data_IF_792705846863
#
_entry.id   IF_792705846863
#
_cell.length_a   1.000
_cell.length_b   1.000
_cell.length_c   1.000
_cell.angle_alpha   90.00
_cell.angle_beta   90.00
_cell.angle_gamma   90.00
#
_symmetry.space_group_name_H-M   'P 1'
#
loop_
_entity.id
_entity.type
_entity.pdbx_description
1 polymer ?
#
# COMPACT_ATOMS: atom_id res chain seq x y z
N UNK A 1 -52.51 -9.36 25.42
CA UNK A 1 -51.10 -8.47 24.73
C UNK A 1 -49.70 -9.00 24.69
N UNK A 2 -49.72 -9.54 24.29
CA UNK A 2 -47.99 -10.14 25.00
C UNK A 2 -47.07 -9.72 23.03
N UNK A 3 -46.25 -8.74 23.12
CA UNK A 3 -45.27 -8.84 22.17
C UNK A 3 -45.04 -9.98 21.42
N UNK A 4 -44.80 -9.41 19.91
CA UNK A 4 -44.60 -10.34 19.01
C UNK A 4 -43.12 -8.90 17.94
N UNK A 5 -42.69 -8.23 18.57
CA UNK A 5 -42.03 -7.34 17.98
C UNK A 5 -40.10 -7.76 18.56
N UNK A 6 -40.17 -8.55 18.87
CA UNK A 6 -38.45 -9.06 19.64
C UNK A 6 -37.91 -10.08 18.99
N UNK A 7 -38.35 -10.97 17.55
CA UNK A 7 -38.04 -12.01 17.13
C UNK A 7 -37.49 -11.35 15.79
N UNK A 8 -37.36 -10.53 15.48
CA UNK A 8 -37.70 -10.00 13.90
C UNK A 8 -36.05 -9.49 13.53
N UNK A 9 -36.02 -8.59 15.08
CA UNK A 9 -34.88 -7.41 15.09
C UNK A 9 -33.08 -8.54 15.46
N UNK A 10 -33.62 -9.62 16.23
CA UNK A 10 -32.55 -10.54 16.34
C UNK A 10 -31.97 -11.22 15.04
N UNK A 11 -33.05 -11.85 13.93
CA UNK A 11 -32.89 -12.46 13.08
C UNK A 11 -31.60 -11.72 11.96
N UNK A 12 -32.84 -10.25 11.58
CA UNK A 12 -31.77 -9.26 11.04
C UNK A 12 -29.97 -8.59 11.09
N UNK A 13 -29.56 -9.40 12.49
CA UNK A 13 -28.52 -8.85 12.92
C UNK A 13 -27.20 -9.79 12.16
N UNK A 14 -28.10 -11.62 12.27
CA UNK A 14 -27.29 -12.82 12.01
C UNK A 14 -26.96 -12.03 10.14
N UNK A 15 -27.64 -11.13 9.32
CA UNK A 15 -27.22 -11.05 8.19
C UNK A 15 -26.00 -10.84 7.95
N UNK A 16 -25.22 -10.36 8.60
CA UNK A 16 -23.82 -9.66 8.28
C UNK A 16 -22.76 -10.22 8.98
N UNK A 17 -22.24 -11.28 8.25
CA UNK A 17 -20.96 -11.94 8.49
C UNK A 17 -19.73 -11.17 9.50
N UNK A 18 -19.86 -10.49 10.10
CA UNK A 18 -19.17 -9.84 10.57
C UNK A 18 -17.71 -10.54 11.05
N UNK A 19 -16.86 -11.00 10.73
CA UNK A 19 -15.73 -11.35 11.58
C UNK A 19 -14.85 -10.61 12.18
N UNK A 20 -14.56 -11.01 13.59
CA UNK A 20 -13.23 -10.32 14.30
C UNK A 20 -11.72 -10.59 13.84
N UNK A 21 -11.43 -9.32 13.13
CA UNK A 21 -10.02 -9.10 12.87
C UNK A 21 -8.79 -8.97 13.88
N UNK A 22 -8.26 -9.62 13.79
CA UNK A 22 -7.10 -9.11 15.19
C UNK A 22 -5.86 -8.95 14.75
N UNK A 23 -5.44 -7.76 14.48
CA UNK A 23 -3.64 -7.61 15.03
C UNK A 23 -2.95 -7.38 16.04
N UNK A 24 -1.91 -7.82 15.40
CA UNK A 24 -0.32 -7.80 16.56
C UNK A 24 -0.11 -6.95 16.72
N UNK A 25 -0.10 -5.39 17.66
CA UNK A 25 0.94 -4.89 17.74
C UNK A 25 2.26 -4.93 18.79
N UNK A 26 3.33 -5.16 17.64
CA UNK A 26 4.59 -5.53 18.40
C UNK A 26 5.05 -4.07 19.30
N UNK A 27 4.39 -3.23 19.43
CA UNK A 27 5.51 -1.92 19.88
C UNK A 27 4.59 -1.75 21.12
N UNK A 28 3.23 -1.88 21.80
CA UNK A 28 2.59 -1.47 22.67
C UNK A 28 2.06 -2.31 23.62
N UNK A 29 2.94 -3.07 24.89
CA UNK A 29 2.58 -3.51 25.97
C UNK A 29 1.83 -5.07 25.65
N UNK A 30 1.61 -5.70 25.54
CA UNK A 30 0.94 -6.73 24.71
C UNK A 30 -0.88 -6.42 24.40
N UNK A 31 -1.18 -5.37 24.16
CA UNK A 31 -2.51 -5.20 23.99
C UNK A 31 -2.99 -5.37 22.49
N UNK A 32 -3.16 -6.86 22.38
CA UNK A 32 -4.59 -7.37 20.61
C UNK A 32 -5.04 -6.41 21.03
N UNK A 33 -5.00 -5.39 19.54
CA UNK A 33 -6.07 -4.93 18.85
C UNK A 33 -6.93 -5.75 18.10
N UNK A 34 -8.03 -5.97 18.05
CA UNK A 34 -9.05 -6.83 17.50
C UNK A 34 -10.04 -5.13 16.87
N UNK A 35 -10.76 -5.56 15.34
CA UNK A 35 -11.69 -4.80 14.65
C UNK A 35 -12.38 -5.58 13.77
N UNK A 36 -14.45 -5.45 13.90
CA UNK A 36 -14.82 -6.07 12.85
C UNK A 36 -14.84 -5.52 11.74
N UNK A 37 -14.86 -6.52 10.02
CA UNK A 37 -14.95 -5.92 9.14
C UNK A 37 -15.79 -6.81 8.80
N UNK A 38 -16.89 -6.60 7.04
CA UNK A 38 -17.57 -7.37 7.02
C UNK A 38 -16.65 -8.67 5.66
N UNK A 39 -16.81 -9.36 6.32
CA UNK A 39 -16.31 -11.05 4.78
C UNK A 39 -16.51 -10.64 3.72
N UNK A 40 -17.88 -10.21 3.12
CA UNK A 40 -18.18 -10.02 1.89
C UNK A 40 -17.00 -8.27 1.41
N UNK A 41 -16.81 -7.60 2.26
CA UNK A 41 -16.31 -6.36 1.20
C UNK A 41 -14.98 -7.00 1.45
N UNK A 42 -14.44 -7.44 2.37
CA UNK A 42 -12.82 -7.82 2.00
C UNK A 42 -12.86 -8.77 0.99
N UNK A 43 -13.63 -10.03 0.54
CA UNK A 43 -13.80 -11.02 -0.19
C UNK A 43 -13.53 -10.33 -1.52
N UNK A 44 -14.39 -9.09 -1.67
CA UNK A 44 -15.03 -8.65 -2.83
C UNK A 44 -13.43 -7.59 -3.67
N UNK A 45 -12.58 -7.01 -1.87
CA UNK A 45 -11.37 -6.49 -2.75
C UNK A 45 -10.17 -7.31 -2.96
N UNK A 46 -10.38 -8.36 -2.40
CA UNK A 46 -9.11 -9.38 -2.51
C UNK A 46 -9.52 -11.15 -3.02
N UNK A 47 -8.98 -11.36 -4.38
CA UNK A 47 -8.85 -13.07 -4.73
C UNK A 47 -8.66 -13.70 -3.34
N UNK A 48 -7.16 -13.55 -3.03
CA UNK A 48 -6.53 -13.96 -1.52
C UNK A 48 -7.36 -14.38 -0.61
N UNK A 49 -8.38 -13.42 -0.24
CA UNK A 49 -9.18 -13.49 1.00
C UNK A 49 -10.69 -14.10 0.55
N UNK A 50 -10.96 -13.90 -0.49
CA UNK A 50 -12.05 -14.58 -1.33
C UNK A 50 -11.68 -16.62 -0.98
N UNK A 51 -10.13 -16.66 -1.70
CA UNK A 51 -10.00 -17.95 -1.78
C UNK A 51 -9.71 -18.59 -0.43
N UNK A 52 -9.30 -17.97 0.52
CA UNK A 52 -8.93 -18.18 1.82
C UNK A 52 -10.12 -18.16 2.84
N UNK A 53 -11.44 -17.35 2.73
CA UNK A 53 -12.23 -17.06 3.64
C UNK A 53 -13.44 -18.08 2.87
N UNK A 54 -13.77 -18.06 1.64
CA UNK A 54 -14.41 -18.91 1.17
C UNK A 54 -14.53 -20.27 0.27
N UNK A 55 -13.25 -20.36 0.61
CA UNK A 55 -12.72 -21.91 0.23
C UNK A 55 -12.83 -23.27 0.62
N UNK A 56 -11.63 -23.50 0.65
CA UNK A 56 -11.86 -25.07 1.57
C UNK A 56 -10.21 -24.96 2.90
N UNK A 57 -9.94 -23.65 2.72
CA UNK A 57 -8.76 -24.16 3.60
C UNK A 57 -9.37 -23.65 4.59
N UNK A 58 -8.17 -23.72 5.70
CA UNK A 58 -8.68 -23.91 7.06
C UNK A 58 -9.73 -22.63 7.86
N UNK A 59 -9.06 -21.77 7.33
CA UNK A 59 -9.39 -20.10 7.73
C UNK A 59 -10.62 -20.17 7.12
N UNK A 60 -11.28 -20.53 6.47
CA UNK A 60 -12.85 -20.78 5.84
C UNK A 60 -13.76 -21.13 7.35
N UNK A 61 -12.96 -21.65 8.45
CA UNK A 61 -13.59 -22.54 9.66
C UNK A 61 -13.39 -21.72 10.77
N UNK A 62 -12.34 -20.57 10.39
CA UNK A 62 -12.20 -19.73 11.43
C UNK A 62 -13.02 -18.43 11.70
N UNK A 63 -13.50 -17.76 12.98
CA UNK A 63 -14.16 -16.69 12.65
C UNK A 63 -12.90 -15.03 12.66
N UNK A 64 -11.92 -15.76 13.34
CA UNK A 64 -10.79 -15.03 12.59
C UNK A 64 -9.51 -15.14 12.85
N UNK A 65 -8.66 -14.44 12.02
CA UNK A 65 -7.56 -14.85 11.61
C UNK A 65 -6.88 -13.17 11.69
N UNK A 66 -5.24 -13.41 11.92
CA UNK A 66 -4.52 -11.99 12.35
C UNK A 66 -4.21 -11.47 10.85
N UNK A 67 -4.17 -10.06 10.86
CA UNK A 67 -3.57 -9.00 10.02
C UNK A 67 -1.83 -8.78 10.49
N UNK A 68 -0.72 -9.27 9.18
CA UNK A 68 -0.09 -8.69 9.51
C UNK A 68 0.53 -7.12 9.59
N UNK A 69 0.09 -6.25 9.95
CA UNK A 69 -0.37 -4.73 10.21
C UNK A 69 -0.36 -4.60 11.73
N UNK A 70 0.19 -3.44 12.13
CA UNK A 70 0.52 -2.57 13.12
C UNK A 70 -1.12 -2.29 13.24
N UNK A 71 -1.06 -1.22 14.42
CA UNK A 71 -2.43 -0.68 15.15
C UNK A 71 -3.31 0.35 14.29
N UNK A 72 -1.96 1.36 13.89
CA UNK A 72 -2.18 2.19 12.88
C UNK A 72 -2.10 1.97 11.36
N UNK A 73 -1.65 1.00 10.68
CA UNK A 73 -2.03 0.64 9.65
C UNK A 73 -3.41 -0.09 9.30
N UNK A 74 -3.50 -0.81 10.64
CA UNK A 74 -4.44 -1.46 10.33
C UNK A 74 -6.09 -0.63 10.35
N UNK A 75 -6.13 0.75 11.36
CA UNK A 75 -6.83 1.47 10.84
C UNK A 75 -7.12 2.17 9.68
N UNK A 76 -5.78 2.41 9.04
CA UNK A 76 -5.81 3.31 7.52
C UNK A 76 -6.32 2.13 6.78
N UNK A 77 -6.46 0.64 6.69
CA UNK A 77 -6.97 -0.30 5.78
C UNK A 77 -8.25 -0.52 6.10
N UNK A 78 -8.76 -0.34 7.06
CA UNK A 78 -10.41 -0.44 7.45
C UNK A 78 -11.11 0.46 7.21
N UNK A 79 -10.82 1.87 7.33
CA UNK A 79 -10.92 3.23 7.01
C UNK A 79 -11.34 3.05 5.12
N UNK A 80 -9.70 2.79 4.66
CA UNK A 80 -10.32 2.72 3.13
C UNK A 80 -10.97 1.44 2.93
N UNK A 81 -11.05 -0.01 3.67
CA UNK A 81 -12.28 -0.92 2.81
C UNK A 81 -13.43 -0.55 3.17
N UNK A 82 -13.93 0.43 4.01
CA UNK A 82 -15.50 0.83 4.10
C UNK A 82 -15.52 1.94 3.26
N UNK A 83 -14.36 3.04 3.01
CA UNK A 83 -14.62 4.36 2.17
C UNK A 83 -13.92 4.31 0.41
N UNK A 84 -13.14 3.38 0.21
CA UNK A 84 -12.60 3.37 -1.16
C UNK A 84 -11.00 4.37 -1.20
N UNK A 85 -10.91 4.77 -0.24
CA UNK A 85 -10.06 5.95 0.50
C UNK A 85 -9.08 6.12 1.02
N UNK A 86 -7.82 6.72 0.45
CA UNK A 86 -6.77 6.73 1.55
C UNK A 86 -6.84 8.68 1.75
N UNK A 87 -6.76 9.09 2.88
CA UNK A 87 -6.56 10.58 2.85
C UNK A 87 -5.71 10.96 2.86
N UNK A 88 -5.24 11.80 1.84
CA UNK A 88 -4.30 12.43 1.39
C UNK A 88 -3.76 13.12 2.38
N UNK A 89 -4.52 14.56 3.05
CA UNK A 89 -3.97 15.28 3.81
C UNK A 89 -3.22 15.00 5.02
N UNK A 90 -3.91 13.97 5.44
CA UNK A 90 -2.70 12.79 6.58
C UNK A 90 -1.22 12.76 6.71
N UNK A 91 -1.25 12.36 5.06
CA UNK A 91 0.08 12.30 4.71
C UNK A 91 1.12 13.11 4.62
N UNK A 92 0.26 14.52 4.21
CA UNK A 92 1.56 15.40 3.70
C UNK A 92 2.44 16.08 4.69
N UNK A 93 3.75 16.24 3.59
CA UNK A 93 5.24 16.39 4.60
C UNK A 93 5.06 15.26 5.29
N UNK A 94 4.66 14.08 5.88
CA UNK A 94 5.58 12.85 6.84
C UNK A 94 6.11 11.76 6.48
N UNK A 95 6.73 10.78 7.34
CA UNK A 95 6.99 9.50 6.45
C UNK A 95 6.46 8.99 6.49
N UNK A 96 6.20 7.81 5.37
CA UNK A 96 5.36 7.61 4.56
C UNK A 96 5.30 5.65 4.49
N UNK A 97 6.12 5.44 5.86
CA UNK A 97 6.71 4.07 5.84
C UNK A 97 5.53 3.06 6.52
N UNK A 98 4.03 3.71 6.74
CA UNK A 98 3.28 3.36 7.00
C UNK A 98 2.26 2.95 5.60
N UNK A 99 2.31 3.79 4.81
CA UNK A 99 1.83 3.70 2.97
C UNK A 99 2.42 2.38 2.02
N UNK A 100 3.79 2.72 2.73
CA UNK A 100 5.34 1.18 1.77
C UNK A 100 4.80 0.33 2.33
N UNK A 101 4.40 -0.10 3.65
CA UNK A 101 3.93 -1.47 4.68
C UNK A 101 2.75 -1.66 4.26
N UNK A 102 1.54 -0.80 4.07
CA UNK A 102 0.22 -1.46 3.51
C UNK A 102 0.16 -1.79 2.42
N UNK A 103 1.05 -0.85 1.36
CA UNK A 103 1.43 -1.17 -0.08
C UNK A 103 1.90 -2.60 -0.30
N UNK A 104 3.15 -3.32 0.33
CA UNK A 104 3.30 -4.53 0.31
C UNK A 104 2.31 -5.40 1.37
N UNK A 105 1.28 -4.96 2.04
CA UNK A 105 0.59 -6.07 2.40
C UNK A 105 -0.50 -6.30 1.37
N UNK A 106 -1.04 -4.79 0.75
CA UNK A 106 -2.01 -5.28 -0.37
C UNK A 106 -1.60 -5.93 -1.70
N UNK A 107 -0.07 -5.88 -1.55
CA UNK A 107 0.47 -6.56 -2.99
C UNK A 107 0.54 -8.05 -2.41
N UNK A 108 0.78 -8.46 -1.07
CA UNK A 108 1.05 -10.13 -1.00
C UNK A 108 -0.49 -10.71 -0.84
N UNK A 109 -1.53 -9.78 -0.62
CA UNK A 109 -2.73 -10.19 -0.12
C UNK A 109 -4.24 -9.62 -1.52
N UNK A 110 -3.15 -9.01 -2.15
CA UNK A 110 -3.92 -9.11 -4.40
C UNK A 110 -5.08 -8.11 -3.97
N UNK A 111 -4.62 -6.98 -3.27
CA UNK A 111 -5.91 -5.91 -3.24
C UNK A 111 -5.25 -4.68 -4.27
N UNK A 112 -5.35 -5.29 -5.56
CA UNK A 112 -4.81 -4.37 -6.18
C UNK A 112 -5.79 -2.74 -5.96
N UNK A 113 -7.26 -2.24 -5.69
CA UNK A 113 -7.60 -1.21 -5.15
C UNK A 113 -6.88 -0.47 -4.45
N UNK A 114 -6.67 -1.42 -3.01
CA UNK A 114 -5.85 -0.49 -2.39
C UNK A 114 -3.94 -0.15 -2.88
N UNK A 115 -4.01 -0.88 -3.28
CA UNK A 115 -2.87 -0.91 -3.96
C UNK A 115 -2.58 0.68 -4.87
N UNK A 116 -3.97 0.54 -5.73
CA UNK A 116 -3.63 2.00 -6.76
C UNK A 116 -4.24 3.21 -5.90
N UNK A 117 -4.65 3.41 -4.53
CA UNK A 117 -5.70 4.49 -3.55
C UNK A 117 -4.02 4.82 -3.16
N UNK A 118 -2.97 3.67 -2.38
CA UNK A 118 -1.66 4.06 -1.92
C UNK A 118 -1.46 5.15 -2.59
N UNK A 119 -0.86 4.43 -4.76
CA UNK A 119 0.15 5.32 -5.38
C UNK A 119 -0.26 6.17 -5.65
N UNK A 120 -1.93 6.63 -5.30
CA UNK A 120 -2.21 7.66 -5.70
C UNK A 120 -1.94 8.97 -4.80
N UNK A 121 -1.84 8.70 -3.56
CA UNK A 121 -1.35 9.17 -2.25
C UNK A 121 0.12 9.38 -2.35
N UNK A 122 0.87 8.24 -2.15
CA UNK A 122 2.21 8.69 -2.46
C UNK A 122 2.55 9.97 -3.76
N UNK A 123 2.09 9.64 -4.73
CA UNK A 123 2.49 10.45 -6.32
C UNK A 123 1.66 12.33 -5.62
N UNK A 124 0.98 12.48 -4.83
CA UNK A 124 0.35 13.66 -4.41
C UNK A 124 1.08 14.07 -3.04
N UNK A 125 1.14 13.04 -2.27
CA UNK A 125 1.03 13.49 -0.56
C UNK A 125 2.65 14.84 -0.54
N UNK A 126 3.39 14.83 -1.13
CA UNK A 126 4.29 15.25 -0.73
C UNK A 126 5.38 14.47 -0.18
N UNK A 127 6.79 14.39 -0.24
CA UNK A 127 7.95 13.49 -0.04
C UNK A 127 8.66 13.55 1.38
N UNK A 128 8.77 12.75 2.05
CA UNK A 128 10.42 13.01 2.77
C UNK A 128 10.36 11.50 2.38
N UNK A 129 11.69 10.79 1.58
CA UNK A 129 12.52 9.64 0.89
C UNK A 129 12.87 8.61 1.91
N UNK A 130 12.72 7.63 1.99
CA UNK A 130 13.10 6.47 2.94
C UNK A 130 14.43 6.61 2.91
N UNK A 131 15.16 6.34 3.86
CA UNK A 131 17.12 6.08 3.76
C UNK A 131 17.01 4.60 2.87
N UNK A 132 18.25 4.43 2.69
CA UNK A 132 18.80 3.53 1.40
C UNK A 132 18.12 1.62 1.80
N UNK A 133 18.69 2.16 3.73
CA UNK A 133 18.57 0.82 4.57
C UNK A 133 17.00 0.45 4.24
N UNK A 134 16.35 1.33 4.06
CA UNK A 134 14.63 0.85 4.29
C UNK A 134 14.35 0.86 2.45
N UNK A 135 14.93 1.08 1.88
CA UNK A 135 14.39 1.37 0.03
C UNK A 135 14.76 -0.62 -0.15
N UNK A 136 15.97 -0.84 0.58
CA UNK A 136 16.47 -2.31 0.48
C UNK A 136 15.43 -2.97 1.12
N UNK A 137 15.12 -3.19 1.87
CA UNK A 137 13.89 -3.61 2.54
C UNK A 137 12.97 -3.89 1.75
N UNK A 138 12.47 -2.91 1.56
CA UNK A 138 10.91 -2.21 0.88
C UNK A 138 11.25 -3.13 -0.21
N UNK A 139 11.87 -2.73 -1.28
CA UNK A 139 12.40 -3.55 -2.52
C UNK A 139 12.23 -4.88 -2.79
N UNK A 140 12.91 -5.82 -1.41
CA UNK A 140 13.13 -6.84 -1.54
C UNK A 140 11.83 -7.76 -1.35
N UNK A 141 10.59 -6.95 -0.68
CA UNK A 141 9.53 -7.68 -1.19
C UNK A 141 8.26 -7.40 -1.99
N UNK A 142 9.11 -6.76 -3.28
CA UNK A 142 8.00 -5.99 -4.12
C UNK A 142 8.85 -6.82 -5.25
N UNK A 143 7.33 -6.97 -6.17
CA UNK A 143 7.97 -7.94 -7.67
C UNK A 143 8.34 -6.88 -8.89
N UNK A 144 9.57 -7.01 -9.75
CA UNK A 144 9.96 -6.25 -10.56
C UNK A 144 8.89 -4.83 -11.10
N UNK A 145 7.76 -5.13 -11.57
CA UNK A 145 6.40 -4.60 -12.00
C UNK A 145 5.92 -3.70 -10.95
N UNK A 146 6.26 -3.76 -9.74
CA UNK A 146 5.53 -3.03 -8.94
C UNK A 146 5.82 -1.57 -9.10
N UNK A 147 4.89 -0.71 -8.90
CA UNK A 147 4.22 0.51 -9.00
C UNK A 147 5.32 1.00 -8.08
N UNK A 148 5.47 0.73 -6.97
CA UNK A 148 5.82 1.18 -5.51
C UNK A 148 7.62 0.80 -5.48
N UNK A 149 7.67 0.02 -6.49
CA UNK A 149 9.54 -0.42 -6.39
C UNK A 149 9.42 0.49 -7.85
N UNK A 150 9.35 1.12 -8.80
CA UNK A 150 9.53 1.86 -9.37
C UNK A 150 9.48 3.46 -9.31
N UNK A 151 8.23 3.55 -8.21
CA UNK A 151 8.67 5.25 -7.27
C UNK A 151 9.74 5.12 -6.54
N UNK A 152 9.84 4.49 -5.50
CA UNK A 152 11.15 4.55 -4.80
C UNK A 152 12.75 4.52 -6.03
N UNK A 153 12.72 3.42 -6.55
CA UNK A 153 13.81 4.10 -7.84
C UNK A 153 13.85 5.20 -8.27
N UNK A 154 13.06 6.38 -8.14
CA UNK A 154 12.36 7.49 -8.64
C UNK A 154 12.63 8.59 -7.70
N UNK A 155 12.44 8.11 -6.63
CA UNK A 155 12.52 9.27 -5.42
C UNK A 155 13.99 8.72 -4.79
N UNK A 156 14.77 7.44 -4.97
CA UNK A 156 16.05 7.27 -4.87
C UNK A 156 17.18 8.13 -5.86
N UNK A 157 16.50 8.38 -7.02
CA UNK A 157 17.07 9.69 -8.49
C UNK A 157 17.22 10.38 -8.12
N UNK A 158 15.78 11.16 -7.65
CA UNK A 158 15.40 12.69 -7.10
C UNK A 158 16.35 13.09 -6.08
N UNK A 159 16.33 12.22 -4.83
CA UNK A 159 17.05 12.68 -3.30
C UNK A 159 18.40 13.20 -3.94
N UNK A 160 18.76 12.33 -4.95
CA UNK A 160 20.30 12.61 -4.80
C UNK A 160 20.77 13.23 -6.35
N UNK A 161 20.02 13.81 -6.83
CA UNK A 161 20.04 14.16 -8.23
C UNK A 161 20.23 15.74 -8.34
N UNK A 162 20.85 16.36 -7.46
CA UNK A 162 20.84 17.43 -7.60
C UNK A 162 22.53 17.82 -8.26
N UNK A 163 22.69 18.53 -9.90
CA UNK A 163 23.72 18.82 -10.47
C UNK A 163 24.30 19.95 -9.89
N UNK A 164 25.94 19.72 -9.43
CA UNK A 164 27.21 20.85 -10.04
C UNK A 164 27.69 19.42 -9.76
N UNK A 165 28.67 19.29 -11.32
CA UNK A 165 29.59 18.47 -11.72
C UNK A 165 30.44 17.63 -10.63
N UNK A 166 29.97 16.23 -11.01
CA UNK A 166 30.91 15.21 -11.96
C UNK A 166 29.95 14.17 -12.35
N UNK A 167 31.25 13.78 -13.07
CA UNK A 167 30.78 11.86 -13.97
C UNK A 167 30.44 10.93 -12.90
N UNK A 168 29.50 10.20 -12.93
CA UNK A 168 29.37 8.90 -12.61
C UNK A 168 28.53 9.18 -11.01
N UNK A 169 27.06 8.72 -10.94
CA UNK A 169 27.12 8.34 -9.73
C UNK A 169 27.89 6.77 -9.60
N UNK A 170 28.69 6.64 -8.80
CA UNK A 170 29.55 5.90 -8.36
C UNK A 170 29.02 4.80 -7.06
N UNK A 171 29.10 3.63 -6.94
CA UNK A 171 29.24 2.82 -5.67
C UNK A 171 29.50 3.60 -4.81
N UNK A 172 30.71 4.05 -4.50
CA UNK A 172 30.87 4.15 -3.02
C UNK A 172 30.03 5.67 -2.99
N UNK A 173 29.49 6.85 -3.86
CA UNK A 173 28.40 7.82 -3.48
C UNK A 173 27.01 7.05 -3.06
N UNK A 174 26.62 6.34 -3.42
CA UNK A 174 25.46 5.32 -3.28
C UNK A 174 25.99 4.46 -1.47
N UNK A 175 26.72 4.03 -1.93
CA UNK A 175 27.43 3.77 -0.42
C UNK A 175 27.33 4.33 0.80
N UNK A 176 27.28 5.87 0.67
CA UNK A 176 27.62 6.97 1.59
C UNK A 176 26.22 7.12 2.01
N UNK A 177 25.28 7.09 1.07
CA UNK A 177 23.83 7.74 0.95
C UNK A 177 23.29 6.19 1.65
N UNK A 178 23.14 5.10 2.05
CA UNK A 178 23.30 4.24 2.42
C UNK A 178 22.36 3.07 1.57
N UNK A 179 22.88 3.21 0.59
CA UNK A 179 22.49 2.25 -0.21
C UNK A 179 23.89 1.22 -0.80
N UNK A 180 23.68 0.30 0.04
CA UNK A 180 24.83 -0.45 -0.03
C UNK A 180 24.52 -1.96 -0.32
N UNK A 181 25.73 -2.26 -2.00
CA UNK A 181 24.46 -3.38 -2.81
C UNK A 181 24.60 -4.59 -1.91
N UNK A 182 25.10 -5.16 -0.84
CA UNK A 182 24.63 -6.36 -0.80
C UNK A 182 23.68 -6.52 -0.07
N UNK A 183 22.67 -5.38 0.06
CA UNK A 183 21.09 -4.82 0.81
C UNK A 183 20.27 -4.92 -0.06
N UNK A 184 20.26 -5.11 -1.72
CA UNK A 184 19.69 -4.79 -2.59
C UNK A 184 19.41 -5.95 -3.75
N UNK A 185 18.34 -6.42 -4.10
CA UNK A 185 18.53 -7.20 -5.05
C UNK A 185 18.90 -6.68 -6.26
N UNK A 186 19.72 -7.45 -6.88
CA UNK A 186 21.04 -7.42 -7.46
C UNK A 186 20.56 -6.86 -8.96
N UNK A 187 19.20 -6.74 -9.18
CA UNK A 187 18.67 -6.22 -10.93
C UNK A 187 18.55 -4.08 -9.95
N UNK A 188 17.78 -4.05 -8.95
CA UNK A 188 17.14 -3.16 -8.41
C UNK A 188 18.76 -2.34 -8.38
N UNK A 189 20.21 -2.62 -7.80
CA UNK A 189 20.90 -2.06 -7.96
C UNK A 189 21.70 -1.29 -8.84
N UNK A 190 21.61 -2.59 -9.80
CA UNK A 190 21.62 -2.53 -11.03
C UNK A 190 21.45 -1.24 -11.78
N UNK A 191 20.49 -0.92 -11.89
CA UNK A 191 19.71 -0.07 -12.24
C UNK A 191 19.74 1.29 -11.67
N UNK A 192 20.28 1.14 -10.09
CA UNK A 192 20.98 2.43 -9.47
C UNK A 192 21.93 3.02 -10.26
N UNK A 193 22.85 2.16 -10.45
CA UNK A 193 24.17 2.35 -11.14
C UNK A 193 23.91 2.97 -12.68
N UNK A 194 23.45 2.10 -13.17
CA UNK A 194 23.01 2.43 -14.93
C UNK A 194 22.30 3.83 -14.88
N UNK A 195 21.07 4.07 -14.27
CA UNK A 195 20.36 4.86 -14.73
C UNK A 195 21.01 6.44 -14.11
N UNK A 196 20.69 7.21 -15.66
CA UNK A 196 20.38 8.16 -16.01
C UNK A 196 18.84 9.00 -15.74
N UNK A 197 18.17 9.79 -15.36
CA UNK A 197 16.66 10.45 -15.67
C UNK A 197 17.11 11.87 -16.30
N UNK A 198 16.52 12.25 -17.12
CA UNK A 198 16.55 13.83 -16.99
C UNK A 198 15.38 14.35 -16.26
N UNK A 199 14.76 13.19 -15.87
CA UNK A 199 13.61 13.73 -14.57
C UNK A 199 14.07 13.91 -13.25
N UNK A 200 14.03 15.05 -12.36
CA UNK A 200 14.37 15.49 -11.01
C UNK A 200 13.98 15.24 -10.09
N UNK A 201 12.73 14.33 -10.33
CA UNK A 201 11.75 14.26 -9.15
C UNK A 201 10.51 12.82 -10.15
N UNK A 202 9.96 12.03 -9.46
CA UNK A 202 8.94 10.95 -9.55
C UNK A 202 8.10 11.63 -10.09
N UNK A 203 7.16 11.41 -10.91
CA UNK A 203 5.99 11.58 -11.54
C UNK A 203 4.39 11.79 -10.69
N UNK A 204 4.12 13.02 -10.82
CA UNK A 204 3.25 13.72 -9.65
C UNK A 204 1.77 12.42 -10.25
N UNK A 205 1.67 12.39 -11.45
CA UNK A 205 1.14 11.73 -12.05
C UNK A 205 1.05 10.00 -11.60
N UNK A 206 0.17 9.52 -11.02
CA UNK A 206 -0.32 8.13 -10.15
C UNK A 206 -0.28 7.05 -11.17
N UNK A 207 -1.06 7.34 -12.23
CA UNK A 207 -0.97 6.51 -13.46
C UNK A 207 0.31 5.78 -14.08
N UNK A 208 1.19 6.80 -13.52
CA UNK A 208 2.59 6.26 -14.55
C UNK A 208 3.28 4.85 -13.55
N UNK A 209 2.78 4.64 -11.98
CA UNK A 209 2.96 3.69 -11.46
C UNK A 209 1.21 2.61 -11.27
N UNK A 210 0.13 3.14 -11.35
CA UNK A 210 -0.84 2.37 -11.26
C UNK A 210 -0.15 1.15 -12.34
N UNK A 211 -1.13 0.01 -11.41
CA UNK A 211 -1.10 -1.48 -12.23
C UNK A 211 -2.24 -1.64 -13.16
N UNK A 212 -2.34 -1.56 -14.61
CA UNK A 212 -3.74 -1.03 -15.53
C UNK A 212 -3.60 -2.28 -16.48
N UNK A 213 -5.17 -2.87 -16.55
CA UNK A 213 -5.51 -4.05 -17.01
C UNK A 213 -5.05 -4.00 -19.00
N UNK A 214 -5.69 -2.47 -19.36
CA UNK A 214 -5.24 -1.95 -20.73
C UNK A 214 -4.77 -0.77 -20.87
N UNK A 215 -4.35 -0.02 -21.93
CA UNK A 215 -3.81 0.99 -22.33
C UNK A 215 -4.93 2.35 -22.42
N UNK A 216 -6.37 1.70 -22.27
CA UNK A 216 -8.20 2.54 -22.59
C UNK A 216 -7.96 2.47 -21.28
N UNK A 217 -7.89 1.63 -19.70
CA UNK A 217 -8.21 2.30 -18.55
C UNK A 217 -6.83 3.24 -17.97
N UNK A 218 -6.05 2.98 -18.91
CA UNK A 218 -4.79 3.83 -18.52
C UNK A 218 -5.05 5.13 -19.22
N UNK A 219 -5.61 5.52 -20.23
CA UNK A 219 -6.26 6.60 -20.97
C UNK A 219 -7.26 7.01 -19.85
N UNK A 220 -8.51 6.74 -19.51
CA UNK A 220 -9.12 7.29 -18.60
C UNK A 220 -9.24 7.27 -17.33
N UNK A 221 -8.05 6.91 -16.84
CA UNK A 221 -7.61 6.95 -15.70
C UNK A 221 -7.27 8.84 -15.15
N UNK A 222 -6.02 8.87 -16.02
CA UNK A 222 -5.68 10.10 -16.34
C UNK A 222 -6.74 11.41 -16.54
N UNK A 223 -8.13 11.04 -16.89
CA UNK A 223 -9.13 12.44 -16.94
C UNK A 223 -9.69 12.58 -16.19
N UNK A 224 -9.72 11.52 -14.79
CA UNK A 224 -10.42 11.33 -13.33
C UNK A 224 -10.20 12.94 -12.92
N UNK A 225 -8.80 13.69 -12.89
CA UNK A 225 -8.05 14.55 -12.42
C UNK A 225 -8.81 15.81 -12.67
N UNK A 226 -9.31 15.70 -13.46
CA UNK A 226 -10.44 17.06 -13.48
C UNK A 226 -11.44 17.34 -12.64
N UNK A 227 -11.88 16.22 -12.16
CA UNK A 227 -13.63 16.07 -11.44
C UNK A 227 -13.79 16.63 -9.97
N UNK A 228 -12.20 16.98 -9.18
CA UNK A 228 -11.90 16.97 -7.40
C UNK A 228 -11.99 18.64 -7.30
N UNK A 229 -12.26 19.51 -8.54
CA UNK A 229 -11.83 20.73 -8.92
C UNK A 229 -13.35 21.63 -8.68
N UNK A 230 -14.39 21.12 -8.54
CA UNK A 230 -15.91 21.50 -8.63
C UNK A 230 -16.57 21.01 -7.67
N UNK A 231 -16.29 20.93 -6.42
CA UNK A 231 -17.28 20.96 -5.42
C UNK A 231 -16.80 21.97 -4.46
#
# INVERSE_FOLDING_TARGET
MHNTSSSTTMELMEIYDKRIWRCTDKDDGGHEFSTGVHKELLCFYSPYYAAALKGQFAESRQDSFTLELDHRQTQVFVEWLYTGRVEVEYWRGKHNDDLHTLYIFADQTDIIALRRSIMTCLAIAGRVPPAGREVARLVSHLPESSGLRLFLFEEAQAEWGMPEKTNILTEQYWKRCGYVREDFPKDFYAQLLSGYRDSFMPSSNACDYHEHDDKHEWKKSKNIKRTYELT
#
